data_IF_305618630714
#
_entry.id   IF_305618630714
#
_cell.length_a   1.000
_cell.length_b   1.000
_cell.length_c   1.000
_cell.angle_alpha   90.00
_cell.angle_beta   90.00
_cell.angle_gamma   90.00
#
_symmetry.space_group_name_H-M   'P 1'
#
loop_
_entity.id
_entity.type
_entity.pdbx_description
1 polymer ?
#
# COMPACT_ATOMS: atom_id res chain seq x y z
N UNK A 1 -34.98 2.48 -3.56
CA UNK A 1 -34.76 1.56 -2.76
C UNK A 1 -33.34 2.21 -2.38
N UNK A 2 -33.63 2.92 -0.68
CA UNK A 2 -32.64 2.55 0.62
C UNK A 2 -31.51 1.33 0.63
N UNK A 3 -30.63 1.46 0.26
CA UNK A 3 -29.78 0.18 0.80
C UNK A 3 -29.56 0.64 1.85
N UNK A 4 -29.62 -0.50 3.08
CA UNK A 4 -29.30 -0.10 4.69
C UNK A 4 -27.67 -0.24 4.63
N UNK A 5 -27.13 0.48 5.18
CA UNK A 5 -25.69 0.48 5.61
C UNK A 5 -25.98 -0.60 6.94
N UNK A 6 -24.96 -1.45 7.17
CA UNK A 6 -25.29 -2.49 8.18
C UNK A 6 -24.22 -2.58 9.08
N UNK A 7 -23.73 -2.02 10.55
CA UNK A 7 -22.90 -1.96 11.16
C UNK A 7 -22.45 -3.24 11.66
N UNK A 8 -21.05 -3.66 11.23
CA UNK A 8 -20.46 -4.63 11.78
C UNK A 8 -19.47 -4.74 12.87
N UNK A 9 -18.71 -5.21 13.72
CA UNK A 9 -17.70 -5.19 14.77
C UNK A 9 -16.71 -6.36 14.44
N UNK A 10 -15.46 -6.21 14.05
CA UNK A 10 -14.74 -6.99 14.38
C UNK A 10 -13.51 -6.95 15.33
N UNK A 11 -13.13 -7.55 15.82
CA UNK A 11 -12.13 -7.86 17.32
C UNK A 11 -10.80 -7.74 16.74
N UNK A 12 -10.15 -6.54 17.00
CA UNK A 12 -8.74 -6.12 17.03
C UNK A 12 -7.86 -7.68 18.36
N UNK A 13 -7.18 -8.12 17.58
CA UNK A 13 -6.13 -9.01 18.26
C UNK A 13 -5.09 -8.29 18.80
N UNK A 14 -4.59 -6.61 19.10
CA UNK A 14 -3.62 -6.72 19.16
C UNK A 14 -3.67 -5.13 20.50
N UNK A 15 -2.71 -5.46 21.08
CA UNK A 15 -2.50 -4.13 21.82
C UNK A 15 -2.48 -3.04 21.57
N UNK A 16 -3.36 -2.13 21.70
CA UNK A 16 -3.58 -0.39 21.34
C UNK A 16 -1.71 0.23 21.39
N UNK A 17 -1.08 0.22 22.47
CA UNK A 17 -0.09 0.66 22.09
C UNK A 17 1.10 -0.01 21.82
N UNK A 18 0.82 -1.23 20.85
CA UNK A 18 1.52 -1.54 20.17
C UNK A 18 1.55 -1.28 18.98
N UNK A 19 0.31 -1.55 18.28
CA UNK A 19 0.10 -0.81 17.05
C UNK A 19 0.46 0.45 16.64
N UNK A 20 0.24 1.79 17.07
CA UNK A 20 0.68 2.44 17.12
C UNK A 20 2.03 2.96 16.85
N UNK A 21 3.57 2.52 18.56
CA UNK A 21 4.18 2.37 18.52
C UNK A 21 5.03 1.35 17.40
N UNK A 22 4.47 0.79 16.75
CA UNK A 22 5.22 -0.33 15.58
C UNK A 22 4.96 0.49 14.26
N UNK A 23 4.08 1.44 14.60
CA UNK A 23 3.70 2.60 12.86
C UNK A 23 4.69 3.32 12.98
N UNK A 24 4.73 4.03 14.07
CA UNK A 24 5.96 4.93 14.78
C UNK A 24 7.65 4.64 14.59
N UNK A 25 7.97 3.44 15.03
CA UNK A 25 9.28 2.69 14.90
C UNK A 25 9.59 2.93 13.11
N UNK A 26 8.22 1.87 12.46
CA UNK A 26 8.04 1.30 11.30
C UNK A 26 8.44 2.60 10.45
N UNK A 27 8.35 3.63 10.83
CA UNK A 27 7.99 5.08 9.97
C UNK A 27 9.52 5.51 9.67
N UNK A 28 10.75 4.84 9.76
CA UNK A 28 12.09 5.56 9.68
C UNK A 28 12.47 5.51 7.99
N UNK A 29 12.00 4.86 7.20
CA UNK A 29 11.19 5.60 5.79
C UNK A 29 9.62 6.35 5.82
N UNK A 30 9.92 7.33 5.13
CA UNK A 30 8.41 7.97 4.94
C UNK A 30 7.32 6.95 3.68
N UNK A 31 8.27 7.10 2.85
CA UNK A 31 7.33 6.08 1.60
C UNK A 31 7.07 4.63 1.79
N UNK A 32 7.97 4.12 3.16
CA UNK A 32 7.51 2.76 3.21
C UNK A 32 6.59 2.35 3.01
N UNK A 33 5.48 3.18 3.98
CA UNK A 33 4.07 2.18 3.88
C UNK A 33 3.59 1.96 2.49
N UNK A 34 3.68 2.94 1.95
CA UNK A 34 3.10 3.30 0.06
C UNK A 34 3.32 2.26 -0.67
N UNK A 35 4.78 1.68 -0.17
CA UNK A 35 5.71 0.26 -1.24
C UNK A 35 4.92 -1.31 -0.42
N UNK A 36 4.78 -0.76 1.17
CA UNK A 36 3.88 -2.16 1.85
C UNK A 36 3.00 -2.14 1.19
N UNK A 37 1.56 -1.13 0.99
CA UNK A 37 0.51 -1.33 0.26
C UNK A 37 0.74 -1.68 -1.15
N UNK A 38 1.34 -1.26 -2.38
CA UNK A 38 1.86 -1.80 -3.32
C UNK A 38 2.11 -3.21 -3.16
N UNK A 39 3.02 -3.75 -2.31
CA UNK A 39 3.33 -5.19 -2.47
C UNK A 39 2.04 -5.98 -2.04
N UNK A 40 1.36 -5.20 -0.88
CA UNK A 40 -0.40 -6.09 -0.76
C UNK A 40 -0.76 -6.32 -1.55
N UNK A 41 -1.02 -5.04 -2.97
CA UNK A 41 -1.96 -5.40 -3.91
C UNK A 41 -1.43 -5.83 -4.98
N UNK A 42 0.09 -6.30 -4.75
CA UNK A 42 0.87 -7.62 -5.75
C UNK A 42 0.57 -8.72 -5.17
N UNK A 43 0.85 -9.13 -4.32
CA UNK A 43 0.23 -10.07 -3.41
C UNK A 43 -1.39 -10.58 -3.36
N UNK A 44 -2.16 -9.66 -3.67
CA UNK A 44 -3.49 -9.87 -3.88
C UNK A 44 -4.12 -10.23 -5.18
N UNK A 45 -3.09 -10.09 -6.37
CA UNK A 45 -3.41 -10.25 -7.71
C UNK A 45 -4.25 -8.92 -8.49
N UNK A 46 -3.42 -8.15 -7.97
CA UNK A 46 -3.83 -6.80 -8.77
C UNK A 46 -3.28 -6.60 -10.21
N UNK A 47 -3.83 -6.16 -11.12
CA UNK A 47 -3.33 -6.02 -12.50
C UNK A 47 -2.59 -4.36 -12.24
N UNK A 48 -3.34 -3.77 -11.83
CA UNK A 48 -3.27 -1.91 -11.32
C UNK A 48 -3.06 -1.48 -10.11
N UNK A 49 -1.84 -0.98 -9.60
CA UNK A 49 -2.08 0.55 -8.56
C UNK A 49 -1.91 1.94 -8.63
N UNK A 50 -2.99 2.30 -8.11
CA UNK A 50 -3.26 3.78 -8.53
C UNK A 50 -3.06 4.73 -7.83
N UNK A 51 -2.01 5.30 -7.22
CA UNK A 51 -1.75 6.42 -5.94
C UNK A 51 -2.00 7.82 -6.60
N UNK A 52 -2.60 8.06 -5.92
CA UNK A 52 -3.58 9.88 -5.80
C UNK A 52 -2.64 10.74 -4.53
N UNK A 53 -1.61 11.32 -4.63
CA UNK A 53 -0.87 11.82 -3.85
C UNK A 53 -1.29 13.41 -3.85
N UNK A 54 -1.83 13.80 -2.88
CA UNK A 54 -2.53 15.39 -2.47
C UNK A 54 -1.56 15.73 -1.71
N UNK A 55 -1.73 16.98 -1.13
CA UNK A 55 -0.66 17.88 0.12
C UNK A 55 -1.15 17.28 1.19
N UNK A 56 -2.18 16.84 1.45
CA UNK A 56 -3.13 16.70 2.93
C UNK A 56 -3.62 15.29 2.82
N UNK A 57 -3.86 14.28 1.76
CA UNK A 57 -4.62 12.90 1.56
C UNK A 57 -3.85 12.27 0.16
N UNK A 58 -3.46 10.60 0.87
CA UNK A 58 -3.31 9.91 -0.24
C UNK A 58 -4.24 8.70 -0.22
N UNK A 59 -4.49 8.79 -1.84
CA UNK A 59 -5.25 7.86 -2.01
C UNK A 59 -4.37 6.57 -2.24
N UNK A 60 -4.95 5.17 -2.50
CA UNK A 60 -3.93 3.69 -2.56
C UNK A 60 -5.02 3.01 -3.26
N UNK A 61 -5.32 2.78 -4.80
CA UNK A 61 -6.70 1.98 -4.89
C UNK A 61 -5.82 1.03 -6.05
N UNK A 62 -6.14 -0.46 -5.67
CA UNK A 62 -5.70 -1.55 -6.22
C UNK A 62 -7.09 -2.44 -7.06
N UNK A 63 -7.14 -2.97 -7.84
CA UNK A 63 -8.15 -4.42 -8.69
C UNK A 63 -7.66 -5.26 -8.04
N UNK A 64 -7.00 -5.58 -7.00
CA UNK A 64 -6.84 -7.23 -6.87
C UNK A 64 -8.06 -7.72 -6.06
N UNK A 65 -7.68 -8.94 -5.35
CA UNK A 65 -9.12 -10.09 -5.01
C UNK A 65 -10.09 -9.15 -4.39
N UNK A 66 -9.66 -7.92 -3.33
CA UNK A 66 -10.05 -7.29 -1.96
C UNK A 66 -10.55 -8.43 -1.32
N UNK A 67 -10.94 -8.31 -0.53
CA UNK A 67 -11.46 -8.80 1.03
C UNK A 67 -12.90 -9.24 1.28
N UNK A 68 -13.02 -10.26 1.64
CA UNK A 68 -14.66 -10.26 2.10
C UNK A 68 -14.02 -10.02 3.80
N UNK A 69 -15.16 -10.55 4.68
CA UNK A 69 -15.60 -10.62 6.45
C UNK A 69 -14.06 -10.61 6.92
N UNK A 70 -13.82 -12.15 6.86
CA UNK A 70 -13.28 -12.88 7.05
C UNK A 70 -11.55 -12.08 6.87
N UNK A 71 -10.87 -11.91 5.09
CA UNK A 71 -10.33 -11.60 4.79
C UNK A 71 -9.71 -9.98 5.92
N UNK A 72 -10.75 -9.26 5.60
CA UNK A 72 -10.83 -7.43 6.09
C UNK A 72 -10.20 -8.00 8.00
N UNK A 73 -11.12 -8.99 8.58
CA UNK A 73 -10.74 -9.44 10.09
C UNK A 73 -9.15 -9.88 10.21
N UNK A 74 -8.37 -10.83 9.26
CA UNK A 74 -7.48 -10.95 9.41
C UNK A 74 -6.11 -9.72 9.11
N UNK A 75 -6.96 -9.10 7.98
CA UNK A 75 -6.04 -7.46 8.03
C UNK A 75 -5.68 -7.08 8.93
N UNK A 76 -6.87 -6.89 10.15
CA UNK A 76 -6.28 -6.32 11.44
C UNK A 76 -5.48 -7.31 12.38
N UNK A 77 -5.41 -8.52 11.94
CA UNK A 77 -5.06 -9.46 12.88
C UNK A 77 -3.02 -8.99 12.63
N UNK A 78 -2.39 -9.48 13.74
CA UNK A 78 -0.84 -9.47 13.52
C UNK A 78 -0.28 -10.84 13.15
N UNK A 79 0.57 -11.34 12.64
CA UNK A 79 1.37 -12.78 12.47
C UNK A 79 0.31 -13.23 12.17
N UNK A 80 -0.77 -13.24 11.42
CA UNK A 80 -1.69 -14.07 10.34
C UNK A 80 -1.49 -15.19 9.38
N UNK A 81 -1.42 -16.15 9.63
CA UNK A 81 -0.47 -18.15 9.44
C UNK A 81 -1.02 -17.68 8.07
N UNK A 82 -2.29 -17.05 7.43
CA UNK A 82 -2.56 -17.52 6.47
C UNK A 82 -1.54 -16.87 4.63
N UNK A 83 -0.59 -16.11 5.34
CA UNK A 83 0.63 -15.57 4.65
C UNK A 83 1.34 -16.57 4.09
N UNK A 84 2.07 -17.34 5.51
CA UNK A 84 2.56 -18.20 5.29
C UNK A 84 1.89 -19.31 5.04
N UNK A 85 0.79 -20.42 4.55
CA UNK A 85 0.30 -21.22 3.73
C UNK A 85 0.39 -21.40 2.59
N UNK A 86 0.43 -19.92 1.80
CA UNK A 86 -0.15 -19.76 0.66
C UNK A 86 0.98 -19.00 -0.14
N UNK A 87 2.43 -19.71 -0.58
CA UNK A 87 3.36 -19.06 -0.98
C UNK A 87 3.13 -17.98 -2.21
N UNK A 88 1.89 -18.77 -3.53
CA UNK A 88 1.92 -18.18 -4.33
C UNK A 88 0.58 -17.63 -4.68
N UNK A 89 0.29 -16.68 -5.07
CA UNK A 89 -1.46 -16.05 -5.27
C UNK A 89 -1.61 -16.80 -6.22
N UNK A 90 -3.28 -16.75 -6.46
CA UNK A 90 -4.30 -17.91 -7.10
C UNK A 90 -4.63 -17.53 -8.40
N UNK A 91 -3.99 -16.28 -8.79
CA UNK A 91 -4.37 -15.56 -9.85
C UNK A 91 -3.03 -15.42 -10.98
N UNK A 92 -2.36 -15.40 -10.18
CA UNK A 92 -0.72 -14.51 -11.77
C UNK A 92 0.11 -15.83 -11.18
N UNK A 93 -0.40 -16.44 -9.91
CA UNK A 93 0.92 -17.20 -9.27
C UNK A 93 2.16 -16.91 -8.89
N UNK A 94 2.09 -15.36 -8.58
CA UNK A 94 3.18 -14.34 -7.86
C UNK A 94 3.70 -14.87 -6.92
N UNK A 95 5.05 -15.75 -6.09
CA UNK A 95 5.55 -15.49 -5.60
C UNK A 95 5.07 -14.09 -4.15
N UNK A 96 4.25 -14.27 -3.33
CA UNK A 96 3.90 -13.10 -2.49
C UNK A 96 5.31 -13.06 -1.69
N UNK A 97 5.06 -11.22 -1.75
CA UNK A 97 6.33 -10.48 -0.98
C UNK A 97 5.85 -10.72 0.52
N UNK A 98 4.32 -10.31 1.05
CA UNK A 98 4.24 -10.29 2.58
C UNK A 98 4.40 -11.02 3.58
N UNK A 99 5.30 -11.03 4.54
CA UNK A 99 5.94 -11.85 5.69
C UNK A 99 5.05 -11.83 6.80
N UNK A 100 5.02 -10.79 7.52
CA UNK A 100 4.67 -10.48 8.65
C UNK A 100 3.19 -9.27 8.81
N UNK A 101 2.76 -9.11 7.76
CA UNK A 101 1.52 -8.42 7.99
C UNK A 101 1.66 -6.79 8.81
N UNK A 102 2.84 -6.55 9.21
CA UNK A 102 3.01 -5.34 10.41
C UNK A 102 3.17 -4.12 9.40
N UNK A 103 3.14 -3.85 8.14
CA UNK A 103 4.03 -3.25 7.36
C UNK A 103 2.91 -2.05 7.34
N UNK A 104 1.41 -2.55 7.16
CA UNK A 104 0.14 -2.05 6.74
C UNK A 104 0.03 -1.16 8.22
N UNK A 105 0.42 -1.29 8.89
CA UNK A 105 0.43 -0.54 10.36
C UNK A 105 0.94 0.85 10.16
N UNK A 106 1.74 1.00 9.58
CA UNK A 106 2.94 1.92 9.71
C UNK A 106 2.05 2.99 8.86
N UNK A 107 1.05 2.86 8.12
CA UNK A 107 0.24 3.83 7.52
C UNK A 107 -0.74 4.73 8.37
N UNK A 108 -0.96 3.79 9.56
CA UNK A 108 -1.77 4.53 10.34
C UNK A 108 -0.89 5.63 11.52
N UNK A 109 0.14 5.53 11.28
CA UNK A 109 1.47 6.80 11.89
C UNK A 109 1.73 7.67 10.93
N UNK A 110 0.91 7.41 9.57
CA UNK A 110 1.27 8.21 8.81
C UNK A 110 0.24 9.73 8.51
N UNK A 111 -1.04 9.50 9.09
CA UNK A 111 -2.27 10.41 8.90
C UNK A 111 -2.78 10.41 10.56
N UNK A 112 -3.80 11.10 10.85
CA UNK A 112 -4.78 11.12 11.71
C UNK A 112 -5.94 10.33 11.44
N UNK A 113 -6.65 9.94 10.32
CA UNK A 113 -7.42 9.25 9.56
C UNK A 113 -7.20 8.51 8.35
N UNK A 114 -7.24 7.20 9.02
CA UNK A 114 -7.21 6.35 7.87
C UNK A 114 -8.75 5.22 7.20
N UNK A 115 -8.75 5.08 6.52
CA UNK A 115 -10.18 4.80 5.90
C UNK A 115 -9.72 4.06 4.52
N UNK A 116 -10.44 2.30 4.75
CA UNK A 116 -10.03 1.30 4.02
C UNK A 116 -11.47 0.92 3.56
N UNK A 117 -11.96 0.75 2.05
CA UNK A 117 -12.74 0.21 1.59
C UNK A 117 -12.30 -1.32 0.38
N UNK A 118 -13.33 -1.78 0.49
CA UNK A 118 -12.22 -3.40 0.08
C UNK A 118 -13.88 -3.96 -0.76
N UNK A 119 -14.09 -4.67 -1.37
CA UNK A 119 -15.06 -5.49 -2.25
C UNK A 119 -14.50 -7.10 -2.95
N UNK A 120 -14.89 -7.93 -2.47
CA UNK A 120 -14.77 -9.05 -2.44
C UNK A 120 -16.55 -9.79 -3.06
N UNK A 121 -16.53 -9.72 -4.75
CA UNK A 121 -17.71 -10.49 -5.05
C UNK A 121 -18.90 -9.56 -4.41
N UNK A 122 -19.99 -9.94 -3.85
CA UNK A 122 -21.11 -9.16 -3.37
C UNK A 122 -21.28 -8.89 -1.94
N UNK A 123 -19.47 -9.04 -1.49
CA UNK A 123 -19.14 -8.45 0.00
C UNK A 123 -18.38 -6.94 -0.62
N UNK A 124 -18.76 -6.00 0.05
CA UNK A 124 -18.27 -4.59 -0.15
C UNK A 124 -17.72 -4.01 1.13
N UNK A 125 -16.97 -4.21 2.08
CA UNK A 125 -17.00 -3.00 3.54
C UNK A 125 -16.37 -1.77 3.58
N UNK A 126 -16.42 -0.84 4.18
CA UNK A 126 -15.71 0.40 4.65
C UNK A 126 -15.32 0.20 6.44
N UNK A 127 -14.11 0.54 6.32
CA UNK A 127 -13.49 0.93 7.92
C UNK A 127 -13.16 2.24 7.70
N UNK A 128 -13.38 3.10 9.15
CA UNK A 128 -12.72 4.00 9.45
C UNK A 128 -11.73 4.02 10.82
N UNK A 129 -10.80 4.58 10.79
CA UNK A 129 -9.82 4.47 11.61
C UNK A 129 -9.74 6.06 11.81
N UNK A 130 -10.20 6.26 13.24
CA UNK A 130 -9.51 8.17 13.68
C UNK A 130 -8.50 7.73 14.48
N UNK A 131 -7.55 7.89 14.71
CA UNK A 131 -5.92 7.90 15.64
C UNK A 131 -6.54 8.43 16.93
N UNK A 132 -7.33 10.18 16.98
CA UNK A 132 -8.41 10.00 18.74
C UNK A 132 -9.29 9.74 19.10
N UNK A 133 -9.81 9.02 17.84
CA UNK A 133 -10.87 8.58 18.54
C UNK A 133 -11.01 7.08 18.97
N UNK A 134 -9.63 6.42 18.38
CA UNK A 134 -8.85 4.95 19.10
C UNK A 134 -8.25 5.27 20.43
N UNK A 135 -7.79 5.87 20.54
CA UNK A 135 -6.52 6.65 21.91
C UNK A 135 -7.77 6.97 22.75
N UNK A 136 -8.30 7.39 22.81
CA UNK A 136 -9.44 7.70 23.68
C UNK A 136 -10.50 6.29 24.49
N UNK A 137 -10.93 5.85 23.55
CA UNK A 137 -11.94 4.30 24.24
C UNK A 137 -10.85 3.09 24.27
N UNK A 138 -11.23 2.53 25.44
CA UNK A 138 -10.58 1.20 25.97
C UNK A 138 -10.92 0.04 24.84
N UNK A 139 -11.81 -0.20 24.12
CA UNK A 139 -13.00 -0.87 22.97
C UNK A 139 -12.04 -1.25 22.24
N UNK A 140 -12.09 -2.67 22.03
CA UNK A 140 -11.02 -3.84 20.96
C UNK A 140 -11.48 -3.50 19.77
N UNK A 141 -13.09 -2.94 19.32
CA UNK A 141 -13.08 -3.39 18.07
C UNK A 141 -12.97 -2.06 16.98
N UNK A 142 -13.37 -2.74 15.64
CA UNK A 142 -13.58 -1.66 14.58
C UNK A 142 -14.79 -2.15 14.06
N UNK A 143 -15.35 -0.87 14.09
CA UNK A 143 -16.84 -0.90 13.11
C UNK A 143 -16.27 -1.14 12.05
N UNK A 144 -17.01 -1.79 10.79
CA UNK A 144 -17.17 -2.00 9.49
C UNK A 144 -18.89 -1.22 9.07
N UNK A 145 -18.61 -0.90 7.93
CA UNK A 145 -19.94 -0.31 7.56
C UNK A 145 -20.22 -1.45 6.13
N UNK A 146 -20.98 -2.82 6.40
CA UNK A 146 -21.23 -3.10 4.82
C UNK A 146 -22.08 -2.80 4.29
N UNK A 147 -21.51 -2.47 3.02
CA UNK A 147 -21.59 -1.46 1.61
C UNK A 147 -22.57 -2.32 0.87
N UNK A 148 -23.80 -2.17 0.09
CA UNK A 148 -23.65 -2.61 -1.10
C UNK A 148 -23.21 -2.98 -2.10
N UNK A 149 -22.58 -4.28 -2.98
CA UNK A 149 -21.63 -4.42 -4.51
C UNK A 149 -21.84 -3.12 -5.09
N UNK A 150 -20.73 -2.58 -5.56
CA UNK A 150 -20.19 -1.90 -6.19
C UNK A 150 -20.04 -2.64 -7.75
N UNK A 151 -20.62 -3.11 -9.04
CA UNK A 151 -20.74 -3.61 -10.26
C UNK A 151 -19.78 -2.71 -10.81
N UNK A 152 -19.56 -1.51 -10.93
CA UNK A 152 -18.64 -0.43 -11.11
C UNK A 152 -17.44 -0.58 -10.96
N UNK A 153 -16.91 -1.05 -9.89
CA UNK A 153 -15.99 -0.87 -8.87
C UNK A 153 -15.10 -2.56 -9.36
N UNK A 154 -15.88 -3.51 -8.99
CA UNK A 154 -15.53 -4.30 -9.16
C UNK A 154 -14.77 -4.77 -8.14
N UNK A 155 -13.77 -6.01 -7.77
CA UNK A 155 -13.20 -6.32 -6.98
C UNK A 155 -12.04 -5.50 -6.45
N UNK A 156 -11.28 -5.49 -5.68
CA UNK A 156 -10.00 -4.74 -4.88
C UNK A 156 -10.44 -3.81 -4.11
N UNK A 157 -9.43 -3.20 -3.58
CA UNK A 157 -8.95 -2.18 -1.94
C UNK A 157 -8.75 -1.09 -2.38
N UNK A 158 -9.48 0.22 -1.86
CA UNK A 158 -9.03 1.32 -1.80
C UNK A 158 -8.55 1.63 -0.22
N UNK A 159 -7.60 2.24 -0.16
CA UNK A 159 -6.73 2.58 1.30
C UNK A 159 -6.79 4.60 0.98
N UNK A 160 -7.62 5.35 1.83
CA UNK A 160 -7.41 7.09 1.97
C UNK A 160 -6.95 7.18 3.15
N UNK A 161 -5.88 8.11 3.22
CA UNK A 161 -4.85 8.30 4.65
C UNK A 161 -5.50 9.95 4.04
N UNK A 162 -6.37 10.72 5.51
CA UNK A 162 -6.34 11.66 5.50
C UNK A 162 -5.75 12.44 6.66
N UNK A 163 -5.69 13.96 6.59
CA UNK A 163 -4.96 14.94 7.11
C UNK A 163 -3.41 13.93 7.59
N UNK A 164 -2.73 14.15 6.68
CA UNK A 164 -1.12 13.44 6.79
C UNK A 164 -0.12 14.38 7.44
N UNK A 165 0.74 13.72 8.46
CA UNK A 165 1.48 14.53 9.26
C UNK A 165 2.53 15.19 8.56
N UNK A 166 2.72 14.87 7.04
CA UNK A 166 4.06 16.11 6.03
C UNK A 166 3.45 15.35 4.52
N UNK A 167 4.00 16.12 3.80
CA UNK A 167 3.45 16.54 2.52
C UNK A 167 4.77 15.15 1.66
N UNK A 168 4.06 14.88 0.53
CA UNK A 168 5.21 13.38 0.13
C UNK A 168 5.11 13.82 -1.54
N UNK A 169 6.62 13.99 -2.33
CA UNK A 169 6.92 14.49 -3.42
C UNK A 169 6.28 13.65 -4.18
N UNK A 170 5.24 13.53 -5.54
CA UNK A 170 5.26 12.16 -6.00
C UNK A 170 6.70 11.71 -6.74
N UNK A 171 7.68 12.71 -7.38
CA UNK A 171 8.72 12.27 -8.04
C UNK A 171 9.49 11.32 -7.20
N UNK A 172 9.51 11.91 -5.62
CA UNK A 172 10.60 10.68 -4.81
C UNK A 172 9.60 9.85 -4.77
N UNK A 173 8.75 9.55 -4.43
CA UNK A 173 7.45 8.63 -4.12
C UNK A 173 7.94 7.02 -5.38
N UNK A 174 7.69 8.07 -6.60
CA UNK A 174 8.14 7.32 -7.85
C UNK A 174 9.45 6.33 -7.74
N UNK A 175 10.35 6.95 -7.35
CA UNK A 175 11.72 6.50 -7.57
C UNK A 175 11.58 5.62 -6.45
N UNK A 176 11.22 5.43 -5.54
CA UNK A 176 11.00 4.87 -4.34
C UNK A 176 10.45 3.81 -4.87
N UNK A 177 9.63 3.76 -5.38
CA UNK A 177 8.43 2.33 -5.48
C UNK A 177 9.41 1.91 -6.57
N UNK A 178 9.62 2.71 -7.48
CA UNK A 178 10.39 2.04 -8.80
C UNK A 178 11.49 0.79 -8.17
N UNK A 179 12.57 1.60 -7.32
CA UNK A 179 13.39 0.63 -6.79
C UNK A 179 13.55 -0.26 -5.90
N UNK A 180 12.04 -0.90 -5.59
CA UNK A 180 11.62 -1.48 -4.02
C UNK A 180 10.38 -2.29 -4.64
N UNK A 181 9.57 -2.07 -5.77
CA UNK A 181 8.28 -3.05 -5.84
C UNK A 181 8.65 -3.69 -7.18
N UNK A 182 7.55 -4.83 -7.65
CA UNK A 182 8.30 -5.29 -8.58
C UNK A 182 7.18 -5.06 -9.63
N UNK A 183 7.65 -3.87 -10.17
CA UNK A 183 7.07 -3.04 -11.26
C UNK A 183 7.27 -3.84 -12.88
N UNK A 184 7.94 -4.48 -12.65
CA UNK A 184 8.53 -5.70 -13.71
C UNK A 184 7.71 -7.18 -13.91
N UNK A 185 7.13 -6.88 -12.46
CA UNK A 185 6.23 -8.62 -12.78
C UNK A 185 5.08 -7.99 -13.60
N UNK A 186 4.74 -9.67 -14.72
CA UNK A 186 3.77 -9.43 -16.06
C UNK A 186 2.38 -9.07 -15.24
N UNK A 187 1.53 -8.86 -16.21
CA UNK A 187 0.24 -8.22 -15.51
C UNK A 187 -0.16 -7.16 -14.52
N UNK A 188 1.47 -6.33 -14.35
CA UNK A 188 1.25 -5.97 -13.11
C UNK A 188 1.83 -3.84 -13.20
N UNK A 189 0.75 -2.76 -13.14
CA UNK A 189 1.26 -1.83 -13.14
C UNK A 189 1.20 -1.06 -12.28
N UNK A 190 1.81 0.44 -11.67
CA UNK A 190 1.65 1.22 -10.51
C UNK A 190 1.67 2.11 -11.51
N UNK A 191 0.67 3.47 -10.70
CA UNK A 191 0.86 4.66 -11.40
C UNK A 191 0.43 5.93 -10.32
N UNK A 192 1.18 6.65 -9.84
CA UNK A 192 1.34 7.75 -9.26
C UNK A 192 0.91 9.00 -9.89
N UNK A 193 -0.25 9.71 -9.80
CA UNK A 193 -0.94 11.09 -10.34
C UNK A 193 -1.22 10.40 -12.03
N UNK A 194 -1.51 9.29 -12.18
CA UNK A 194 -1.94 9.09 -13.68
C UNK A 194 -0.44 8.42 -14.01
N UNK A 195 0.41 8.89 -13.71
CA UNK A 195 1.97 8.94 -14.23
C UNK A 195 2.58 7.46 -13.74
N UNK A 196 2.54 6.33 -15.16
CA UNK A 196 3.35 5.06 -14.67
C UNK A 196 4.58 5.27 -14.07
N UNK A 197 4.41 4.38 -13.10
CA UNK A 197 5.77 3.93 -12.33
C UNK A 197 6.39 3.03 -13.35
N UNK A 198 7.59 3.73 -13.71
CA UNK A 198 8.33 2.99 -14.77
C UNK A 198 10.38 2.75 -14.05
N UNK A 199 11.03 1.72 -14.60
CA UNK A 199 12.38 2.55 -13.98
C UNK A 199 12.64 4.27 -15.12
N UNK A 200 12.75 4.68 -13.97
CA UNK A 200 13.10 6.05 -14.37
C UNK A 200 14.65 5.94 -15.46
N UNK A 201 14.27 6.28 -16.03
CA UNK A 201 15.32 6.87 -17.63
C UNK A 201 15.33 7.82 -17.27
N UNK A 202 16.40 8.71 -16.37
CA UNK A 202 16.61 9.60 -15.91
C UNK A 202 17.16 9.85 -17.42
N UNK A 203 16.47 11.01 -17.74
CA UNK A 203 16.86 12.04 -18.87
C UNK A 203 18.10 12.48 -18.51
N UNK A 204 19.01 12.41 -19.29
CA UNK A 204 20.63 12.83 -19.23
C UNK A 204 22.04 12.14 -19.75
N UNK A 205 22.88 12.16 -19.79
CA UNK A 205 24.04 12.42 -20.68
C UNK A 205 24.03 10.65 -19.52
N UNK A 206 24.43 9.64 -20.75
CA UNK A 206 24.26 8.47 -20.15
C UNK A 206 25.13 7.85 -20.39
N UNK A 207 26.45 7.56 -19.46
CA UNK A 207 27.50 6.80 -19.45
C UNK A 207 27.61 5.51 -19.37
N UNK A 208 28.14 4.65 -19.88
CA UNK A 208 28.68 3.00 -19.78
C UNK A 208 29.39 2.35 -18.33
N UNK A 209 29.49 2.02 -17.86
CA UNK A 209 30.25 1.86 -16.77
C UNK A 209 30.48 0.25 -16.89
N UNK A 210 31.71 -0.45 -16.68
CA UNK A 210 32.02 -1.61 -16.92
C UNK A 210 33.66 -1.52 -16.14
N UNK A 211 33.50 -2.45 -15.03
CA UNK A 211 34.69 -2.37 -13.83
C UNK A 211 34.80 -3.57 -13.52
N UNK A 212 35.92 -3.97 -14.06
CA UNK A 212 36.45 -5.46 -13.62
C UNK A 212 36.59 -5.43 -11.80
N UNK A 213 36.53 -6.52 -11.21
CA UNK A 213 36.88 -6.40 -9.50
C UNK A 213 37.46 -8.10 -9.27
N UNK A 214 37.99 -7.72 -8.99
CA UNK A 214 38.33 -9.20 -7.63
C UNK A 214 36.82 -10.37 -7.52
N UNK A 215 35.94 -9.68 -7.72
CA UNK A 215 34.94 -10.25 -7.25
C UNK A 215 34.14 -10.22 -8.32
N UNK A 216 34.36 -10.10 -9.78
CA UNK A 216 33.44 -10.15 -10.66
C UNK A 216 33.20 -8.19 -11.08
N UNK A 217 32.53 -8.89 -12.65
CA UNK A 217 32.14 -7.54 -13.25
C UNK A 217 31.42 -7.09 -12.78
N UNK A 218 31.38 -5.36 -12.40
CA UNK A 218 30.66 -4.73 -11.90
C UNK A 218 29.76 -3.66 -13.37
N UNK A 219 28.89 -4.39 -14.44
CA UNK A 219 28.30 -3.48 -15.17
C UNK A 219 27.48 -2.39 -14.85
N UNK A 220 26.77 -1.21 -15.48
CA UNK A 220 25.89 -0.23 -15.63
C UNK A 220 26.15 0.67 -16.08
N UNK A 221 24.99 2.00 -15.85
CA UNK A 221 25.04 2.54 -16.59
C UNK A 221 25.28 4.04 -15.65
N UNK A 222 25.73 5.24 -15.87
CA UNK A 222 25.99 6.27 -14.96
C UNK A 222 25.11 7.05 -15.86
N UNK A 223 24.01 8.19 -15.13
CA UNK A 223 23.08 9.07 -15.44
C UNK A 223 23.69 10.64 -15.50
N UNK A 224 23.95 11.22 -15.96
CA UNK A 224 24.41 12.18 -15.73
C UNK A 224 23.45 13.72 -15.98
N UNK A 225 23.22 14.35 -15.05
CA UNK A 225 22.29 16.21 -15.02
C UNK A 225 22.69 16.68 -14.84
N UNK A 226 22.35 17.86 -15.32
CA UNK A 226 22.44 19.11 -14.99
C UNK A 226 21.70 19.60 -13.65
N UNK A 227 22.69 20.18 -12.69
CA UNK A 227 21.98 20.67 -11.55
C UNK A 227 20.74 21.40 -11.67
N UNK A 228 20.56 21.87 -13.07
CA UNK A 228 19.78 23.34 -13.50
C UNK A 228 17.95 23.15 -13.91
N UNK A 229 17.76 21.78 -13.46
CA UNK A 229 16.52 21.59 -14.09
C UNK A 229 15.79 21.32 -13.25
N UNK A 230 15.92 22.17 -11.64
CA UNK A 230 14.53 21.82 -10.80
C UNK A 230 14.05 23.27 -11.33
N UNK A 231 12.94 22.92 -12.07
CA UNK A 231 11.72 23.88 -12.03
C UNK A 231 10.81 23.41 -11.23
N UNK A 232 10.55 23.27 -10.04
CA UNK A 232 9.07 23.12 -8.84
C UNK A 232 8.32 21.92 -9.26
#
# INVERSE_FOLDING_TARGET
MSYAIHRKQIPVTVDKSHLITIGEKLYTEKSSFIRELVNNAYDADAREVRIDIQPSRITISDNGSGMDEDGLRQYFTIGSSEKRSRATSPRFARKRIGEFGIGKFSALSACKRFEIETQRGEFRARLVFDKARWSSHEDWHLDIDVLPPDVTIGNGTNITLHDLDTAFAPGKVRRYLAERTPIHAPDFAVYINDERVTDEIVSGAQHAVHVQTSCGDIGGVLVIRPLTSRVD
#
